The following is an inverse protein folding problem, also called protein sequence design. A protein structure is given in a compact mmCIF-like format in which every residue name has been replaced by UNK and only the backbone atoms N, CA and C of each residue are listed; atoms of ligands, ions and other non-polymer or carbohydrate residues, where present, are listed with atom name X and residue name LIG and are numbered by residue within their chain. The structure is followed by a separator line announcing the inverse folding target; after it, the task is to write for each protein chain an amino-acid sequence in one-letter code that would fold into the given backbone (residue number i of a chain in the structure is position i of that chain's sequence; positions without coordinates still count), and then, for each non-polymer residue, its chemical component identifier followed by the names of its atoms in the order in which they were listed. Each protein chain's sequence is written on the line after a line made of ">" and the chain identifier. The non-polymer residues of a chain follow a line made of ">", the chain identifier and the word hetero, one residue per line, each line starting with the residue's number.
data_IF_067317478818
#
_entry.id   IF_067317478818
#
_cell.length_a   1.000
_cell.length_b   1.000
_cell.length_c   1.000
_cell.angle_alpha   90.00
_cell.angle_beta   90.00
_cell.angle_gamma   90.00
#
_symmetry.space_group_name_H-M   'P 1'
#
loop_
_entity.id
_entity.type
_entity.pdbx_description
1 polymer ?
#
# COMPACT_ATOMS: atom_id res chain seq x y z
N UNK A 1 20.70 -31.76 -2.67
CA UNK A 1 19.56 -31.61 -3.10
C UNK A 1 19.28 -30.13 -2.89
N UNK A 2 19.02 -29.00 -3.56
CA UNK A 2 18.64 -27.79 -3.38
C UNK A 2 17.00 -27.98 -4.03
N UNK A 3 16.24 -27.29 -3.55
CA UNK A 3 14.39 -26.40 -3.66
C UNK A 3 14.42 -25.49 -3.40
N UNK A 4 13.94 -24.85 -4.26
CA UNK A 4 13.08 -23.46 -3.36
C UNK A 4 11.48 -23.39 -3.91
N UNK A 5 10.85 -23.04 -3.06
CA UNK A 5 9.58 -23.02 -3.60
C UNK A 5 8.23 -21.89 -2.75
N UNK A 6 7.48 -21.11 -3.22
CA UNK A 6 6.82 -19.90 -2.53
C UNK A 6 5.45 -20.76 -1.78
N UNK A 7 5.28 -22.23 -1.64
CA UNK A 7 4.08 -22.28 -0.73
C UNK A 7 4.83 -23.14 -0.05
N UNK A 8 5.58 -23.19 1.07
CA UNK A 8 5.68 -24.78 1.84
C UNK A 8 5.36 -25.52 2.02
N UNK A 9 4.05 -25.18 2.38
CA UNK A 9 2.82 -25.52 3.16
C UNK A 9 2.33 -26.59 2.44
N UNK A 10 2.36 -26.31 1.03
CA UNK A 10 1.98 -27.41 0.09
C UNK A 10 2.86 -28.84 -0.28
N UNK A 11 3.67 -28.61 0.68
CA UNK A 11 4.60 -29.74 0.65
C UNK A 11 4.76 -30.87 1.35
N UNK A 12 5.10 -32.07 0.64
CA UNK A 12 4.64 -33.52 1.60
C UNK A 12 5.61 -33.15 2.74
N UNK A 13 4.66 -33.99 4.00
CA UNK A 13 5.55 -33.54 5.32
C UNK A 13 6.51 -34.40 5.26
N UNK A 14 6.52 -35.67 4.13
CA UNK A 14 7.94 -37.09 4.20
C UNK A 14 9.25 -36.46 3.20
N UNK A 15 8.95 -35.07 2.53
CA UNK A 15 10.02 -34.60 1.85
C UNK A 15 10.67 -33.54 3.01
N UNK A 16 10.49 -33.40 4.07
CA UNK A 16 10.70 -32.39 4.77
C UNK A 16 11.69 -32.94 6.72
N UNK A 17 11.44 -34.65 6.00
CA UNK A 17 12.18 -35.19 6.85
C UNK A 17 13.37 -35.14 7.18
N UNK A 18 14.59 -35.68 8.06
CA UNK A 18 15.52 -35.86 7.86
C UNK A 18 16.65 -36.19 7.13
N UNK A 19 17.38 -35.89 5.95
CA UNK A 19 18.24 -36.68 5.71
C UNK A 19 17.39 -36.36 4.09
N UNK A 20 16.33 -35.49 3.60
CA UNK A 20 15.91 -35.23 2.42
C UNK A 20 15.98 -33.73 2.39
N UNK A 21 14.93 -32.84 2.12
CA UNK A 21 15.00 -31.50 2.93
C UNK A 21 14.99 -30.89 4.30
N UNK A 22 15.52 -31.43 4.54
CA UNK A 22 15.29 -31.05 5.99
C UNK A 22 16.03 -29.59 6.72
N UNK A 23 16.43 -29.10 5.91
CA UNK A 23 17.46 -27.56 6.23
C UNK A 23 16.58 -26.83 4.91
N UNK A 24 15.71 -26.00 6.40
CA UNK A 24 14.88 -24.86 5.72
C UNK A 24 15.59 -23.30 5.96
N UNK A 25 15.41 -22.43 4.30
CA UNK A 25 16.43 -21.35 4.25
C UNK A 25 14.48 -20.22 4.13
N UNK A 26 14.83 -19.35 5.12
CA UNK A 26 13.45 -18.65 4.77
C UNK A 26 14.02 -17.45 4.51
N UNK A 27 13.83 -17.02 2.94
CA UNK A 27 14.23 -15.77 2.52
C UNK A 27 12.76 -14.60 2.64
N UNK A 28 12.66 -13.82 3.43
CA UNK A 28 12.30 -12.79 3.58
C UNK A 28 12.10 -11.42 2.53
N UNK A 29 10.97 -10.93 2.79
CA UNK A 29 11.47 -9.61 2.21
C UNK A 29 12.41 -8.52 2.10
N UNK A 30 12.95 -8.15 1.21
CA UNK A 30 14.48 -7.09 1.97
C UNK A 30 13.70 -6.29 2.75
N UNK A 31 14.48 -5.90 3.96
CA UNK A 31 14.50 -4.49 4.37
C UNK A 31 15.31 -3.38 3.60
N UNK A 32 14.82 -1.96 4.21
CA UNK A 32 15.79 -0.70 3.20
C UNK A 32 16.70 -1.30 3.14
N UNK A 33 17.60 -1.14 3.82
CA UNK A 33 19.28 -2.00 2.94
C UNK A 33 19.57 -3.11 2.14
N UNK A 34 18.38 -3.88 2.34
CA UNK A 34 18.20 -4.86 1.16
C UNK A 34 18.05 -4.76 0.41
N UNK A 35 17.20 -4.01 -0.22
CA UNK A 35 16.13 -2.84 -1.14
C UNK A 35 17.26 -2.38 -2.43
N UNK A 36 17.92 -1.56 -1.36
CA UNK A 36 18.86 -0.52 -2.01
C UNK A 36 20.32 -1.18 -1.97
N UNK A 37 20.46 -2.66 -1.65
CA UNK A 37 21.45 -4.14 -2.16
C UNK A 37 21.11 -4.51 -3.25
N UNK A 38 20.10 -4.68 -3.84
CA UNK A 38 19.04 -5.11 -4.70
C UNK A 38 19.09 -4.21 -5.77
N UNK A 39 18.94 -3.03 -5.48
CA UNK A 39 19.11 -2.06 -6.75
C UNK A 39 20.36 -1.31 -7.15
N UNK A 40 21.20 -2.08 -6.11
CA UNK A 40 22.54 -1.63 -6.58
C UNK A 40 23.06 -2.44 -7.79
N UNK A 41 22.68 -3.96 -7.06
CA UNK A 41 23.27 -5.13 -8.43
C UNK A 41 22.60 -4.77 -9.46
N UNK A 42 21.63 -4.61 -9.90
CA UNK A 42 21.01 -4.41 -11.07
C UNK A 42 21.16 -3.09 -11.53
N UNK A 43 21.79 -1.96 -11.30
CA UNK A 43 21.96 -0.89 -11.79
C UNK A 43 23.20 -1.06 -11.96
N UNK A 44 24.22 -1.98 -11.68
CA UNK A 44 25.49 -2.25 -12.50
C UNK A 44 25.39 -2.73 -13.75
N UNK A 45 24.50 -3.22 -14.27
CA UNK A 45 24.03 -3.24 -15.66
C UNK A 45 23.54 -2.35 -16.72
N UNK A 46 23.34 -0.89 -16.38
CA UNK A 46 23.02 0.05 -17.05
C UNK A 46 23.74 1.62 -16.42
N UNK A 47 23.42 2.12 -17.36
CA UNK A 47 24.05 3.73 -17.30
C UNK A 47 23.24 4.56 -16.19
N UNK A 48 23.61 4.99 -15.25
CA UNK A 48 23.33 5.78 -14.24
C UNK A 48 23.73 7.05 -14.55
N UNK A 49 22.54 8.32 -14.45
CA UNK A 49 23.01 9.69 -14.26
C UNK A 49 23.80 10.47 -12.78
N UNK A 50 24.33 11.40 -12.21
CA UNK A 50 24.42 11.57 -11.37
C UNK A 50 23.52 12.25 -10.45
N UNK A 51 21.98 12.06 -10.86
CA UNK A 51 21.04 12.57 -10.19
C UNK A 51 20.00 11.77 -9.64
N UNK A 52 20.70 10.31 -9.72
CA UNK A 52 19.87 9.30 -9.24
C UNK A 52 20.26 9.04 -7.45
N UNK A 53 19.50 9.24 -6.70
CA UNK A 53 19.75 8.26 -5.63
C UNK A 53 18.81 6.98 -5.48
N UNK A 54 19.36 5.87 -5.43
CA UNK A 54 18.98 4.63 -5.38
C UNK A 54 18.43 3.77 -3.36
N UNK A 55 18.58 5.04 -2.80
CA UNK A 55 18.21 5.30 -1.07
C UNK A 55 16.44 5.80 -1.12
N UNK A 56 16.51 7.07 -2.09
CA UNK A 56 14.87 7.75 -2.32
C UNK A 56 14.22 6.42 -2.86
N UNK A 57 14.57 5.62 -3.81
CA UNK A 57 13.68 4.73 -4.41
C UNK A 57 13.78 3.45 -3.40
N UNK A 58 14.57 3.07 -2.38
CA UNK A 58 14.16 2.07 -1.46
C UNK A 58 13.97 2.85 -0.52
N UNK A 59 13.54 3.86 -0.69
CA UNK A 59 12.57 3.87 0.90
C UNK A 59 11.08 4.07 0.12
N UNK A 60 11.04 4.82 -1.22
CA UNK A 60 9.69 4.56 -1.76
C UNK A 60 9.43 3.22 -2.23
N UNK A 61 9.87 2.10 -2.23
CA UNK A 61 9.53 0.52 -2.31
C UNK A 61 9.33 -0.55 -1.33
N UNK A 62 8.94 0.33 -0.25
CA UNK A 62 8.58 -0.59 1.06
C UNK A 62 7.93 -1.99 1.10
N UNK A 63 8.47 -3.12 1.16
CA UNK A 63 7.09 -4.30 0.60
C UNK A 63 7.18 -4.80 -0.35
N UNK A 64 8.29 -4.10 -1.25
CA UNK A 64 8.82 -4.60 -2.89
C UNK A 64 9.57 -6.26 -2.19
N UNK A 65 9.58 -6.97 -2.87
CA UNK A 65 10.58 -8.11 -3.50
C UNK A 65 11.53 -7.65 -4.23
N UNK A 66 12.64 -8.39 -4.36
CA UNK A 66 13.75 -8.54 -5.64
C UNK A 66 13.31 -8.46 -7.20
N UNK A 67 12.09 -9.33 -7.57
CA UNK A 67 12.13 -9.08 -8.99
C UNK A 67 11.36 -7.64 -9.41
N UNK A 68 10.45 -6.98 -8.30
CA UNK A 68 9.78 -5.45 -8.58
C UNK A 68 11.08 -4.65 -8.58
N UNK A 69 12.00 -4.73 -7.87
CA UNK A 69 12.88 -4.12 -7.76
C UNK A 69 14.42 -3.89 -9.19
N UNK A 70 14.24 -5.56 -9.59
CA UNK A 70 14.82 -5.95 -11.09
C UNK A 70 13.88 -5.07 -12.34
N UNK A 71 13.10 -4.97 -11.56
CA UNK A 71 11.46 -4.94 -12.80
C UNK A 71 11.66 -3.35 -13.35
N UNK A 72 12.00 -2.59 -11.91
CA UNK A 72 11.91 -1.15 -11.90
C UNK A 72 13.23 -0.38 -12.59
N UNK A 73 14.49 -1.15 -12.56
CA UNK A 73 15.61 -0.80 -13.20
C UNK A 73 15.64 -0.75 -14.35
N UNK A 74 15.18 -2.15 -15.34
CA UNK A 74 14.59 -2.36 -16.27
C UNK A 74 13.34 -1.55 -17.13
N UNK A 75 12.55 -1.12 -16.36
CA UNK A 75 11.65 -0.17 -16.85
C UNK A 75 11.84 1.37 -16.85
N UNK A 76 12.88 1.60 -16.14
CA UNK A 76 13.64 3.15 -15.63
C UNK A 76 14.46 2.37 -17.28
N UNK A 77 14.99 1.90 -17.37
CA UNK A 77 16.07 1.58 -18.63
C UNK A 77 15.49 2.17 -19.90
N UNK A 78 14.46 1.15 -19.91
CA UNK A 78 13.44 1.44 -21.01
C UNK A 78 12.71 2.88 -21.47
N UNK A 79 12.32 3.41 -20.37
CA UNK A 79 11.84 4.69 -20.55
C UNK A 79 13.22 6.14 -21.07
N UNK A 80 13.82 5.86 -20.25
CA UNK A 80 15.44 6.41 -20.23
C UNK A 80 15.28 6.27 -21.82
N UNK A 81 15.63 5.21 -22.68
CA UNK A 81 15.90 4.96 -24.09
C UNK A 81 14.63 5.53 -25.15
N UNK A 82 13.29 5.62 -24.33
CA UNK A 82 12.01 5.89 -25.25
C UNK A 82 12.05 7.43 -24.89
N UNK A 83 12.49 7.96 -24.64
CA UNK A 83 12.76 9.64 -24.45
C UNK A 83 14.53 10.38 -24.55
N UNK A 84 14.54 9.19 -25.60
CA UNK A 84 16.60 9.48 -26.23
C UNK A 84 17.25 9.89 -25.25
N UNK A 85 17.43 9.56 -24.56
CA UNK A 85 18.09 9.24 -23.38
C UNK A 85 19.36 7.85 -23.36
N UNK A 86 20.77 8.30 -23.12
CA UNK A 86 21.58 7.25 -22.43
C UNK A 86 21.72 6.77 -21.18
N UNK A 87 21.17 7.25 -20.52
CA UNK A 87 21.48 7.14 -19.14
C UNK A 87 20.38 7.44 -18.34
N UNK A 88 20.03 6.47 -17.45
CA UNK A 88 18.54 6.70 -16.59
C UNK A 88 18.79 7.98 -15.24
N UNK A 89 17.86 8.62 -15.43
CA UNK A 89 18.13 9.92 -14.44
C UNK A 89 16.50 9.26 -13.33
N UNK A 90 16.58 9.58 -12.34
CA UNK A 90 16.23 9.76 -10.97
C UNK A 90 14.17 9.98 -11.37
N UNK A 91 14.42 10.71 -12.20
CA UNK A 91 12.59 10.55 -12.71
C UNK A 91 12.18 9.38 -13.76
N UNK A 92 13.25 8.73 -14.41
CA UNK A 92 12.83 7.50 -14.84
C UNK A 92 12.88 6.76 -13.86
N UNK A 93 13.34 6.59 -12.79
CA UNK A 93 13.36 5.66 -11.31
C UNK A 93 11.61 6.04 -11.19
N UNK A 94 11.64 6.94 -10.44
CA UNK A 94 10.14 7.35 -9.96
C UNK A 94 8.87 6.68 -11.42
N UNK A 95 9.25 7.05 -12.99
CA UNK A 95 8.00 6.54 -13.42
C UNK A 95 8.28 5.07 -13.12
N UNK A 96 9.47 4.26 -13.28
CA UNK A 96 9.25 3.03 -13.03
C UNK A 96 9.00 2.53 -11.51
N UNK A 97 8.88 3.43 -10.49
CA UNK A 97 8.27 2.69 -9.37
C UNK A 97 6.60 2.49 -9.82
N UNK A 98 6.05 3.51 -10.05
CA UNK A 98 4.64 3.84 -10.32
C UNK A 98 3.81 3.04 -11.15
N UNK A 99 4.90 2.43 -12.18
CA UNK A 99 4.69 1.54 -13.17
C UNK A 99 4.55 0.00 -11.98
N UNK A 100 5.43 -0.30 -11.14
CA UNK A 100 5.56 -1.37 -10.83
C UNK A 100 4.12 -1.36 -9.83
N UNK A 101 3.76 -0.19 -8.64
CA UNK A 101 3.01 -0.22 -7.97
C UNK A 101 1.74 0.24 -8.75
N UNK A 102 1.65 0.91 -9.88
CA UNK A 102 -0.19 1.24 -10.16
C UNK A 102 -0.48 0.91 -10.96
N UNK A 103 0.78 0.20 -12.08
CA UNK A 103 0.67 -0.62 -13.63
C UNK A 103 0.62 0.91 -14.53
N UNK A 104 1.18 0.73 -15.73
CA UNK A 104 1.57 1.34 -16.65
C UNK A 104 -0.01 2.56 -16.97
N UNK A 105 0.66 3.55 -17.63
CA UNK A 105 -0.52 4.54 -17.72
C UNK A 105 -1.44 4.03 -18.84
N UNK A 106 -2.65 4.05 -18.87
CA UNK A 106 -4.13 3.88 -19.65
C UNK A 106 -4.30 4.82 -20.78
N UNK A 107 -3.54 4.96 -21.90
CA UNK A 107 -3.74 5.87 -22.47
C UNK A 107 -5.23 5.74 -23.27
N UNK A 108 -5.69 4.74 -23.58
CA UNK A 108 -7.23 5.06 -24.35
C UNK A 108 -8.24 4.96 -23.16
N UNK A 109 -8.43 5.47 -21.54
CA UNK A 109 -9.22 5.21 -20.84
C UNK A 109 -9.32 7.13 -20.80
N UNK A 110 -10.17 7.74 -21.82
CA UNK A 110 -10.30 8.78 -21.51
C UNK A 110 -11.60 9.16 -20.81
N UNK A 111 -11.27 9.98 -19.62
CA UNK A 111 -12.39 10.37 -18.36
C UNK A 111 -13.25 11.67 -18.94
N UNK A 112 -14.63 11.18 -19.15
CA UNK A 112 -15.23 12.58 -19.30
C UNK A 112 -14.88 13.48 -17.93
N UNK A 113 -14.90 15.23 -18.34
CA UNK A 113 -14.75 16.78 -17.58
C UNK A 113 -15.56 16.33 -16.30
N UNK A 114 -16.13 15.79 -16.30
CA UNK A 114 -17.18 15.21 -15.28
C UNK A 114 -16.33 14.54 -13.75
N UNK A 115 -16.35 13.24 -14.99
CA UNK A 115 -15.31 12.11 -13.99
C UNK A 115 -13.77 12.44 -13.62
N UNK A 116 -13.21 13.29 -14.44
CA UNK A 116 -12.33 13.91 -14.18
C UNK A 116 -12.15 14.88 -12.91
N UNK A 117 -12.95 15.79 -12.74
CA UNK A 117 -13.66 16.62 -11.63
C UNK A 117 -13.78 16.03 -10.10
N UNK A 118 -14.37 14.66 -10.45
CA UNK A 118 -15.50 13.65 -9.42
C UNK A 118 -13.17 13.14 -9.13
N UNK A 119 -12.98 12.71 -9.65
CA UNK A 119 -11.30 12.42 -9.58
C UNK A 119 -10.55 13.27 -8.78
N UNK A 120 -10.33 14.15 -9.68
CA UNK A 120 -9.42 15.29 -9.17
C UNK A 120 -9.82 16.16 -7.84
N UNK A 121 -11.20 16.10 -6.93
CA UNK A 121 -11.47 16.06 -5.70
C UNK A 121 -11.25 15.20 -4.56
N UNK A 122 -11.60 14.04 -5.68
CA UNK A 122 -11.09 12.49 -4.82
C UNK A 122 -9.56 12.68 -3.72
N UNK A 123 -8.82 12.34 -5.14
CA UNK A 123 -7.13 12.89 -4.94
C UNK A 123 -6.99 14.09 -3.87
N UNK A 124 -7.21 14.87 -4.25
CA UNK A 124 -7.08 16.28 -3.63
C UNK A 124 -7.47 16.12 -2.29
N UNK A 125 -8.41 15.45 -1.54
CA UNK A 125 -9.02 15.12 -0.29
C UNK A 125 -8.22 14.23 0.64
N UNK A 126 -7.79 13.17 -0.21
CA UNK A 126 -6.10 11.97 0.13
C UNK A 126 -5.12 13.21 0.45
N UNK A 127 -4.77 14.25 -0.23
CA UNK A 127 -3.74 14.39 -0.28
C UNK A 127 -3.54 15.67 0.56
N UNK A 128 -4.79 16.50 0.84
CA UNK A 128 -4.90 17.20 1.76
C UNK A 128 -4.80 16.93 3.41
N UNK A 129 -6.01 16.18 3.14
CA UNK A 129 -5.87 15.58 4.68
C UNK A 129 -4.50 14.93 5.12
N UNK A 130 -3.75 13.99 4.43
CA UNK A 130 -1.95 13.40 4.51
C UNK A 130 -0.99 15.05 5.06
N UNK A 131 -1.87 16.09 4.06
CA UNK A 131 -0.85 16.88 4.74
C UNK A 131 -0.98 17.59 5.56
N UNK A 132 -2.10 17.77 6.43
CA UNK A 132 -2.50 17.91 7.82
C UNK A 132 -2.53 17.87 8.63
N UNK A 133 -2.47 16.06 8.78
CA UNK A 133 -1.79 15.31 9.35
C UNK A 133 -0.30 15.41 10.25
N UNK A 134 -0.48 15.33 11.42
CA UNK A 134 0.93 15.31 11.66
C UNK A 134 1.71 13.61 12.01
N UNK A 135 0.83 12.48 11.85
CA UNK A 135 1.51 10.87 11.88
C UNK A 135 1.26 10.71 10.13
N UNK A 136 0.85 11.62 9.47
CA UNK A 136 0.90 11.29 8.39
C UNK A 136 2.37 11.10 7.52
N UNK A 137 2.64 9.80 6.25
CA UNK A 137 3.57 10.04 5.74
C UNK A 137 3.45 11.43 4.16
N UNK A 138 4.70 11.36 4.05
CA UNK A 138 4.77 13.15 3.15
C UNK A 138 4.35 12.76 1.70
N UNK A 139 3.04 13.47 1.37
CA UNK A 139 2.67 13.03 -0.46
C UNK A 139 3.77 13.61 -1.22
N UNK A 140 4.13 12.59 -1.88
CA UNK A 140 5.21 12.61 -3.38
C UNK A 140 4.36 13.66 -4.45
N UNK A 141 3.46 13.27 -4.87
CA UNK A 141 2.85 12.84 -5.88
C UNK A 141 1.40 12.87 -5.82
N UNK A 142 0.60 13.84 -6.89
CA UNK A 142 -1.05 13.43 -7.40
C UNK A 142 -0.76 13.30 -8.73
N UNK A 143 -1.39 12.26 -8.66
CA UNK A 143 -2.28 12.20 -10.03
C UNK A 143 -3.45 11.60 -10.49
N UNK A 144 -4.42 12.10 -11.18
CA UNK A 144 -5.64 11.60 -12.24
C UNK A 144 -5.34 10.84 -13.15
N UNK A 145 -4.29 10.24 -13.79
CA UNK A 145 -4.31 9.36 -15.03
C UNK A 145 -4.22 8.41 -14.71
N UNK A 146 -5.35 8.00 -15.17
CA UNK A 146 -5.85 6.09 -14.94
C UNK A 146 -4.62 4.78 -15.48
N UNK A 147 -4.53 4.22 -14.52
CA UNK A 147 -3.25 2.85 -14.63
C UNK A 147 -3.85 1.93 -14.93
N UNK A 148 -3.16 0.67 -15.37
CA UNK A 148 -3.76 -0.47 -15.55
C UNK A 148 -4.21 -1.52 -14.70
N UNK A 149 -3.56 -1.11 -12.95
CA UNK A 149 -4.72 -1.71 -12.54
C UNK A 149 -5.77 -1.32 -11.64
N UNK A 150 -6.32 -0.48 -12.80
CA UNK A 150 -7.30 0.03 -12.17
C UNK A 150 -7.28 1.23 -11.44
N UNK A 151 -6.89 1.93 -10.83
CA UNK A 151 -6.75 3.21 -10.45
C UNK A 151 -7.00 4.34 -11.40
N UNK A 152 -8.16 5.43 -11.04
CA UNK A 152 -8.24 6.72 -12.20
C UNK A 152 -7.72 7.66 -11.83
N UNK A 153 -6.70 7.31 -10.41
CA UNK A 153 -5.72 8.55 -9.69
C UNK A 153 -5.24 7.76 -8.59
N UNK A 154 -4.24 8.03 -8.01
CA UNK A 154 -3.55 7.90 -6.69
C UNK A 154 -2.73 8.95 -6.21
N UNK A 155 -2.22 9.09 -4.73
CA UNK A 155 -1.60 10.14 -3.88
C UNK A 155 -0.40 8.94 -3.68
N UNK A 156 0.57 9.11 -3.90
CA UNK A 156 1.64 8.83 -3.66
C UNK A 156 2.40 9.44 -2.37
N UNK A 157 2.30 8.57 -1.64
CA UNK A 157 2.90 8.50 -0.26
C UNK A 157 4.52 8.24 -0.41
N UNK A 158 5.41 8.35 0.32
CA UNK A 158 6.77 8.24 0.81
C UNK A 158 7.30 8.71 1.70
N UNK A 159 7.64 7.63 2.90
CA UNK A 159 7.81 7.78 4.13
C UNK A 159 9.43 8.29 4.05
N UNK A 160 9.38 8.83 5.36
CA UNK A 160 10.68 9.32 5.73
C UNK A 160 11.85 8.35 6.35
N UNK A 161 11.37 7.09 7.01
CA UNK A 161 12.01 6.70 8.04
C UNK A 161 11.05 4.71 7.44
N UNK A 162 12.00 3.94 6.99
CA UNK A 162 11.35 2.45 7.36
C UNK A 162 10.39 1.87 8.60
N UNK A 163 9.51 1.97 9.12
CA UNK A 163 8.71 1.59 10.14
C UNK A 163 8.02 0.43 10.25
N UNK A 164 8.31 -0.36 11.44
CA UNK A 164 8.10 -1.96 11.67
C UNK A 164 7.20 -2.10 12.54
N UNK A 165 6.70 -0.81 13.67
CA UNK A 165 5.48 -0.71 14.62
C UNK A 165 4.61 0.31 13.78
N UNK A 166 3.28 0.70 14.21
CA UNK A 166 2.50 1.44 13.86
C UNK A 166 1.13 1.90 15.62
N UNK A 167 1.74 2.89 15.98
CA UNK A 167 1.01 3.45 16.73
C UNK A 167 -0.80 3.24 16.88
N UNK A 168 -1.72 3.25 17.69
CA UNK A 168 -2.80 3.37 17.39
C UNK A 168 -3.35 4.85 16.45
N UNK A 169 -2.31 5.71 16.89
CA UNK A 169 -2.65 7.24 16.32
C UNK A 169 -2.34 7.26 14.88
N UNK A 170 -1.15 6.40 14.66
CA UNK A 170 -0.87 6.69 13.27
C UNK A 170 -1.72 5.76 12.19
N UNK A 171 -2.55 4.36 13.23
CA UNK A 171 -3.27 3.66 12.36
C UNK A 171 -4.82 4.54 11.79
N UNK A 172 -5.20 5.34 13.03
CA UNK A 172 -6.11 6.06 12.60
C UNK A 172 -5.61 7.46 12.06
N UNK A 173 -4.60 8.12 12.13
CA UNK A 173 -4.18 9.18 10.71
C UNK A 173 -4.24 8.47 9.30
N UNK A 174 -4.17 6.89 9.08
CA UNK A 174 -4.44 6.23 7.90
C UNK A 174 -5.51 6.21 7.70
N UNK A 175 -6.24 5.52 8.59
CA UNK A 175 -7.83 5.39 7.96
C UNK A 175 -8.75 6.77 7.86
N UNK A 176 -8.16 7.77 8.74
CA UNK A 176 -8.73 9.22 8.20
C UNK A 176 -7.90 9.67 6.57
N UNK A 177 -6.73 9.78 6.50
CA UNK A 177 -6.36 9.73 4.77
C UNK A 177 -6.95 8.70 3.96
N UNK A 178 -7.07 7.57 4.43
CA UNK A 178 -8.03 6.70 2.78
C UNK A 178 -9.21 6.86 2.80
N UNK A 179 -10.17 7.48 3.95
CA UNK A 179 -11.45 7.96 3.84
C UNK A 179 -11.78 8.96 3.49
N UNK A 180 -10.48 10.12 3.00
CA UNK A 180 -11.08 11.31 2.98
C UNK A 180 -11.26 11.86 1.43
N UNK A 181 -11.26 10.92 0.71
CA UNK A 181 -10.89 10.81 -1.05
C UNK A 181 -12.94 10.98 -1.21
N UNK A 182 -13.92 10.08 -0.57
CA UNK A 182 -14.96 10.03 -0.40
C UNK A 182 -15.66 10.67 0.57
N UNK A 183 -15.07 11.37 1.31
CA UNK A 183 -15.83 12.52 2.11
C UNK A 183 -15.66 13.33 1.02
N UNK A 184 -14.33 13.85 0.68
CA UNK A 184 -14.35 15.11 -0.48
C UNK A 184 -15.41 14.70 -1.61
N UNK A 185 -15.95 13.59 -2.28
CA UNK A 185 -16.94 13.50 -2.79
C UNK A 185 -18.15 14.11 -2.01
N UNK A 186 -18.03 13.56 -1.09
CA UNK A 186 -19.70 14.13 -0.90
C UNK A 186 -19.90 15.97 -0.20
N UNK A 187 -18.83 16.10 0.50
CA UNK A 187 -19.10 17.45 0.62
C UNK A 187 -19.41 18.49 -0.74
N UNK A 188 -18.96 18.07 -2.04
CA UNK A 188 -18.68 19.00 -3.17
C UNK A 188 -19.88 18.59 -4.13
N UNK A 189 -20.27 16.99 -4.14
CA UNK A 189 -21.03 16.84 -5.07
C UNK A 189 -22.43 16.09 -4.33
N UNK A 190 -23.36 15.98 -5.63
CA UNK A 190 -24.90 15.62 -4.58
C UNK A 190 -24.70 14.41 -4.73
N UNK A 191 -24.00 13.45 -5.47
CA UNK A 191 -23.94 12.03 -4.91
C UNK A 191 -22.62 11.58 -5.01
N UNK A 192 -22.30 10.25 -3.99
CA UNK A 192 -21.48 9.85 -4.48
C UNK A 192 -20.45 8.84 -5.31
N UNK A 193 -19.72 8.32 -5.72
CA UNK A 193 -19.76 7.74 -6.82
C UNK A 193 -19.13 5.80 -6.03
N UNK A 194 -18.99 4.89 -7.02
CA UNK A 194 -17.92 3.90 -6.57
C UNK A 194 -16.67 3.68 -6.72
N UNK A 195 -16.13 5.29 -6.96
CA UNK A 195 -14.64 5.21 -7.04
C UNK A 195 -13.63 5.20 -5.39
N UNK A 196 -14.28 4.83 -4.45
CA UNK A 196 -14.24 4.83 -3.20
C UNK A 196 -14.01 3.49 -3.04
N UNK A 197 -14.19 2.68 -3.49
CA UNK A 197 -14.75 1.01 -3.54
C UNK A 197 -13.28 0.64 -2.86
N UNK A 198 -11.98 0.79 -3.20
CA UNK A 198 -10.92 0.12 -2.52
C UNK A 198 -10.22 0.78 -1.59
N UNK A 199 -10.24 1.93 -1.20
CA UNK A 199 -10.00 2.42 0.00
C UNK A 199 -11.11 2.36 0.95
N UNK A 200 -12.59 1.96 0.76
CA UNK A 200 -13.60 1.26 1.95
C UNK A 200 -13.02 0.18 2.47
N UNK A 201 -12.14 -0.79 1.30
CA UNK A 201 -11.84 -2.16 1.30
C UNK A 201 -10.75 -2.34 2.90
N UNK A 202 -9.89 -1.58 2.15
CA UNK A 202 -8.84 -0.74 2.98
C UNK A 202 -9.01 -0.22 4.13
N UNK A 203 -9.47 0.77 4.48
CA UNK A 203 -10.25 1.24 5.57
C UNK A 203 -10.33 -0.09 6.21
N UNK A 204 -11.58 -0.47 6.03
CA UNK A 204 -12.13 -1.74 6.70
C UNK A 204 -11.31 -2.64 6.89
N UNK A 205 -10.33 -3.39 6.31
CA UNK A 205 -9.24 -4.12 6.24
C UNK A 205 -8.28 -3.69 8.05
N UNK A 206 -7.77 -2.41 7.63
CA UNK A 206 -7.35 -1.84 9.12
C UNK A 206 -7.94 -1.36 9.97
N UNK A 207 -9.24 -1.53 10.28
CA UNK A 207 -10.00 -1.36 11.36
C UNK A 207 -10.81 -2.76 12.05
N UNK A 208 -10.48 -3.46 11.09
CA UNK A 208 -10.64 -4.79 11.45
C UNK A 208 -9.38 -5.44 12.18
N UNK A 209 -8.30 -5.61 11.53
CA UNK A 209 -7.01 -5.80 12.32
C UNK A 209 -6.63 -5.02 13.46
N UNK A 210 -6.93 -3.81 13.35
CA UNK A 210 -6.93 -3.17 14.69
C UNK A 210 -7.81 -3.89 16.11
N UNK A 211 -8.85 -4.03 15.65
CA UNK A 211 -9.53 -4.82 16.44
C UNK A 211 -8.97 -6.27 17.07
N UNK A 212 -8.84 -7.11 15.71
CA UNK A 212 -8.61 -8.53 16.02
C UNK A 212 -7.36 -8.86 16.24
N UNK A 213 -6.56 -8.56 16.05
CA UNK A 213 -5.17 -8.89 15.90
C UNK A 213 -4.54 -7.64 16.85
N UNK A 214 -4.54 -6.34 17.22
CA UNK A 214 -3.50 -5.41 17.68
C UNK A 214 -4.64 -4.91 19.11
N UNK A 215 -5.45 -6.18 19.53
CA UNK A 215 -5.57 -5.65 20.93
C UNK A 215 -6.27 -4.29 20.41
N UNK A 216 -6.49 -3.68 20.06
CA UNK A 216 -6.96 -1.63 19.77
C UNK A 216 -7.96 -1.37 20.54
N UNK A 217 -8.99 -2.28 20.49
CA UNK A 217 -10.01 -2.00 20.59
C UNK A 217 -10.66 -1.95 22.37
N UNK A 218 -11.11 -0.47 22.66
CA UNK A 218 -11.86 -0.53 24.03
C UNK A 218 -12.72 -1.85 24.80
N UNK A 219 -13.36 -2.50 23.64
CA UNK A 219 -14.54 -3.45 24.06
C UNK A 219 -14.24 -4.61 24.74
N UNK A 220 -13.18 -5.18 23.45
CA UNK A 220 -12.60 -6.85 23.45
C UNK A 220 -11.18 -6.36 23.75
N UNK A 221 -10.54 -5.32 24.48
CA UNK A 221 -9.67 -5.87 25.16
C UNK A 221 -8.43 -6.36 24.49
N UNK A 222 -7.48 -6.71 24.78
CA UNK A 222 -6.64 -7.38 24.42
C UNK A 222 -6.52 -9.17 23.79
N UNK A 223 -8.01 -9.64 23.60
CA UNK A 223 -8.37 -10.72 22.68
C UNK A 223 -7.58 -10.69 21.54
N UNK A 224 -7.24 -11.78 21.07
CA UNK A 224 -6.95 -12.47 19.88
C UNK A 224 -8.23 -12.67 19.46
N UNK A 225 -8.97 -12.33 18.45
CA UNK A 225 -10.37 -12.52 17.74
C UNK A 225 -10.01 -13.99 16.17
N UNK A 226 -9.37 -13.21 15.41
CA UNK A 226 -8.62 -13.99 14.49
C UNK A 226 -6.92 -14.60 14.55
N UNK A 227 -7.01 -15.55 13.96
CA UNK A 227 -5.38 -16.26 13.64
C UNK A 227 -5.46 -16.21 11.69
N UNK A 228 -4.19 -15.86 11.89
CA UNK A 228 -3.50 -15.98 10.44
C UNK A 228 -3.33 -17.35 10.06
N UNK A 229 -3.78 -17.95 9.50
CA UNK A 229 -3.56 -19.33 9.24
C UNK A 229 -2.91 -19.14 7.51
N UNK A 230 -1.44 -19.67 7.30
CA UNK A 230 -0.48 -19.41 5.99
C UNK A 230 -0.17 -17.93 5.88
N UNK A 231 1.51 -18.01 6.48
CA UNK A 231 2.13 -16.72 6.85
C UNK A 231 2.91 -16.60 5.40
N UNK A 232 2.80 -17.52 4.81
CA UNK A 232 3.49 -17.23 3.84
C UNK A 232 2.92 -16.70 2.17
N UNK A 233 1.92 -16.98 2.23
CA UNK A 233 0.66 -16.47 1.25
C UNK A 233 0.01 -15.13 1.82
N UNK A 234 -1.12 -14.90 1.22
CA UNK A 234 -2.09 -13.72 1.63
C UNK A 234 -2.87 -14.39 2.91
N UNK A 235 -2.06 -14.23 3.91
CA UNK A 235 -2.91 -15.10 4.88
C UNK A 235 -3.96 -14.91 5.10
N UNK A 236 -4.64 -16.11 4.84
CA UNK A 236 -6.26 -16.77 5.21
C UNK A 236 -6.58 -16.07 6.38
N UNK A 237 -7.43 -15.38 7.31
CA UNK A 237 -7.94 -14.69 8.52
C UNK A 237 -9.05 -15.79 8.35
N UNK A 238 -8.97 -16.93 10.06
CA UNK A 238 -10.02 -18.03 10.99
C UNK A 238 -10.24 -16.73 11.96
N UNK A 239 -11.59 -17.05 11.87
CA UNK A 239 -11.84 -16.33 13.11
C UNK A 239 -11.92 -17.22 14.18
N UNK A 240 -11.82 -16.97 15.38
CA UNK A 240 -11.73 -17.72 16.59
C UNK A 240 -12.88 -17.01 17.59
N UNK A 241 -14.04 -16.93 17.16
CA UNK A 241 -14.65 -16.45 18.12
C UNK A 241 -16.48 -16.96 17.19
N UNK A 242 -17.26 -16.82 18.23
CA UNK A 242 -18.55 -17.15 18.04
C UNK A 242 -19.48 -16.14 17.34
N UNK A 243 -20.62 -16.57 16.55
CA UNK A 243 -21.23 -15.97 15.41
C UNK A 243 -21.80 -14.62 16.52
N UNK A 244 -21.80 -14.63 17.04
CA UNK A 244 -22.37 -13.63 17.96
C UNK A 244 -21.52 -12.21 18.42
N UNK A 245 -20.25 -12.50 18.51
CA UNK A 245 -19.14 -11.77 18.96
C UNK A 245 -18.46 -11.72 17.20
N UNK A 246 -18.63 -12.16 16.20
CA UNK A 246 -18.16 -11.85 14.76
C UNK A 246 -19.32 -10.92 14.62
N UNK A 247 -21.11 -10.54 14.85
CA UNK A 247 -21.71 -9.71 14.25
C UNK A 247 -21.31 -8.51 15.14
N UNK A 248 -20.62 -8.45 16.28
CA UNK A 248 -20.13 -7.33 17.16
C UNK A 248 -18.94 -6.65 16.58
N UNK A 249 -17.62 -7.85 15.91
CA UNK A 249 -16.46 -7.23 15.80
C UNK A 249 -16.89 -6.54 14.59
N UNK A 250 -17.98 -7.01 13.84
CA UNK A 250 -18.02 -5.94 12.25
C UNK A 250 -18.99 -4.75 12.60
N UNK A 251 -19.80 -5.08 13.35
CA UNK A 251 -20.48 -3.53 14.17
C UNK A 251 -19.32 -2.81 14.09
N UNK A 252 -18.69 -2.97 15.13
CA UNK A 252 -17.90 -1.91 15.73
C UNK A 252 -16.63 -1.29 14.52
N UNK A 253 -16.13 -2.13 13.66
CA UNK A 253 -15.30 -1.78 12.88
C UNK A 253 -16.23 -1.09 12.01
N UNK A 254 -17.24 -0.89 11.21
CA UNK A 254 -18.33 -0.13 10.74
C UNK A 254 -18.57 1.04 11.04
N UNK A 255 -18.72 0.95 12.97
CA UNK A 255 -19.26 2.29 13.57
C UNK A 255 -17.79 2.96 13.83
N UNK A 256 -16.80 1.95 14.26
CA UNK A 256 -15.42 3.13 14.35
C UNK A 256 -14.91 4.13 13.26
N UNK A 257 -14.95 3.05 11.70
CA UNK A 257 -14.91 4.01 10.44
C UNK A 257 -15.93 5.18 10.68
N UNK A 258 -17.20 5.13 10.89
CA UNK A 258 -18.22 6.25 10.82
C UNK A 258 -18.00 7.06 11.45
N UNK A 259 -17.50 6.74 12.57
CA UNK A 259 -17.04 7.90 14.13
C UNK A 259 -16.18 8.85 13.74
N UNK A 260 -14.58 8.43 12.75
CA UNK A 260 -13.83 8.46 12.07
C UNK A 260 -13.98 9.42 11.21
N UNK A 261 -15.16 9.06 10.90
CA UNK A 261 -15.62 9.48 9.40
C UNK A 261 -16.42 10.86 9.81
N UNK A 262 -17.32 10.51 10.47
CA UNK A 262 -18.06 12.28 10.65
C UNK A 262 -17.27 13.52 11.82
N UNK A 263 -16.35 12.70 12.71
CA UNK A 263 -15.50 13.05 13.59
C UNK A 263 -14.51 14.20 13.38
N UNK A 264 -13.41 13.70 12.49
CA UNK A 264 -12.06 13.90 12.41
C UNK A 264 -12.62 14.77 11.28
N UNK A 265 -13.23 14.42 10.16
CA UNK A 265 -13.02 15.24 8.51
C UNK A 265 -13.81 16.47 8.39
N UNK A 266 -15.36 16.54 9.61
CA UNK A 266 -15.71 17.59 10.06
C UNK A 266 -15.08 18.53 10.70
N UNK A 267 -14.27 18.26 11.97
CA UNK A 267 -13.91 19.40 12.68
C UNK A 267 -12.49 20.11 12.20
N UNK A 268 -11.65 19.22 10.99
CA UNK A 268 -10.51 19.50 10.29
C UNK A 268 -10.56 20.03 9.05
N UNK A 269 -11.85 19.92 8.14
CA UNK A 269 -12.15 20.54 6.84
C UNK A 269 -13.32 21.79 6.61
N UNK A 270 -13.51 22.27 8.26
CA UNK A 270 -14.47 23.18 8.45
C UNK A 270 -13.97 24.50 9.78
N UNK A 271 -12.86 23.99 10.29
CA UNK A 271 -12.06 24.93 11.33
C UNK A 271 -10.82 25.40 10.25
N UNK A 272 -10.80 25.72 9.22
CA UNK A 272 -10.19 26.18 7.93
C UNK A 272 -11.06 27.71 7.41
#
# INVERSE_FOLDING_TARGET
>A
ILAATNRPEILDKALLRPGRLDRRIIVDKPDLKGREAILKVHAKKVKLDETVDLHEIALATSGAVGSDLANMINEAAIGAVQNGRRAIAQKDLWEAVEVVIAGKEKKDRILSKEEKRIVSYHEVGHALVTALQKDAEPVQKITIVPRTMGALGYVMQVPEEEKYLMTKDELIARLTTILSGRAAEEIVFPSVTTGASNDIEQATSIARSMITRYGMSKEFGLMGLETVQDQYLEGRSVSNVSDATETKKVYLSVCDNQLLYQWKLYDRLFCI
#
